data_IF_323789841431
#
_entry.id   IF_323789841431
#
_cell.length_a   1.000
_cell.length_b   1.000
_cell.length_c   1.000
_cell.angle_alpha   90.00
_cell.angle_beta   90.00
_cell.angle_gamma   90.00
#
_symmetry.space_group_name_H-M   'P 1'
#
loop_
_entity.id
_entity.type
_entity.pdbx_description
1 polymer ?
#
# COMPACT_ATOMS: atom_id res chain seq x y z
N UNK A 1 -49.17 2.20 -31.26
CA UNK A 1 -47.60 1.70 -30.94
C UNK A 1 -47.06 2.83 -30.28
N UNK A 2 -47.27 1.66 -28.63
CA UNK A 2 -46.39 3.10 -27.91
C UNK A 2 -44.82 2.57 -27.67
N UNK A 3 -44.11 3.52 -27.87
CA UNK A 3 -42.73 3.90 -27.78
C UNK A 3 -42.42 3.25 -26.53
N UNK A 4 -41.43 2.71 -25.98
CA UNK A 4 -40.78 2.07 -24.98
C UNK A 4 -39.70 3.59 -24.73
N UNK A 5 -39.91 4.14 -23.47
CA UNK A 5 -38.91 5.03 -23.26
C UNK A 5 -38.21 4.34 -22.36
N UNK A 6 -36.70 3.94 -22.80
CA UNK A 6 -35.59 3.47 -22.24
C UNK A 6 -35.17 4.61 -21.51
N UNK A 7 -34.97 4.77 -20.14
CA UNK A 7 -34.63 5.72 -18.98
C UNK A 7 -32.59 5.51 -19.87
N UNK A 8 -32.17 6.56 -20.34
CA UNK A 8 -30.51 6.80 -20.31
C UNK A 8 -30.47 6.68 -18.74
N UNK A 9 -29.36 5.96 -18.71
CA UNK A 9 -28.56 5.97 -17.37
C UNK A 9 -27.78 6.98 -17.44
N UNK A 10 -28.32 8.11 -16.78
CA UNK A 10 -27.38 9.62 -16.64
C UNK A 10 -26.62 9.00 -15.42
N UNK A 11 -27.17 7.83 -14.46
CA UNK A 11 -26.11 8.19 -13.32
C UNK A 11 -24.29 7.79 -13.78
N UNK A 12 -23.99 8.10 -15.14
CA UNK A 12 -22.67 7.83 -15.04
C UNK A 12 -21.45 8.39 -14.58
N UNK A 13 -21.73 9.90 -14.48
CA UNK A 13 -20.88 10.98 -13.79
C UNK A 13 -20.71 10.50 -12.05
N UNK A 14 -21.80 10.43 -11.38
CA UNK A 14 -21.70 10.64 -10.19
C UNK A 14 -20.76 8.87 -9.26
N UNK A 15 -20.97 7.66 -9.91
CA UNK A 15 -20.54 6.27 -9.49
C UNK A 15 -18.98 6.37 -10.28
N UNK A 16 -18.60 7.15 -10.87
CA UNK A 16 -17.11 7.45 -11.13
C UNK A 16 -16.34 8.59 -10.56
N UNK A 17 -17.13 9.34 -9.94
CA UNK A 17 -16.42 10.24 -8.92
C UNK A 17 -16.15 9.79 -7.43
N UNK A 18 -17.45 8.63 -6.92
CA UNK A 18 -17.28 8.24 -5.60
C UNK A 18 -16.79 7.23 -5.75
N UNK A 19 -16.27 6.15 -7.25
CA UNK A 19 -14.88 4.92 -7.23
C UNK A 19 -13.54 6.07 -7.03
N UNK A 20 -13.55 6.85 -7.10
CA UNK A 20 -12.05 7.74 -7.54
C UNK A 20 -12.20 8.19 -5.62
N UNK A 21 -13.07 9.09 -5.06
CA UNK A 21 -12.78 9.47 -3.91
C UNK A 21 -13.06 8.07 -2.91
N UNK A 22 -13.16 6.76 -3.50
CA UNK A 22 -13.04 5.60 -2.77
C UNK A 22 -11.97 4.95 -2.93
N UNK A 23 -11.17 5.23 -4.29
CA UNK A 23 -9.62 4.93 -4.51
C UNK A 23 -8.44 6.16 -3.26
N UNK A 24 -8.68 7.37 -4.02
CA UNK A 24 -7.92 8.22 -3.33
C UNK A 24 -7.78 7.93 -2.03
N UNK A 25 -8.49 7.63 -1.04
CA UNK A 25 -8.74 7.49 0.26
C UNK A 25 -7.89 5.97 0.61
N UNK A 26 -8.11 5.19 0.26
CA UNK A 26 -7.19 3.78 0.19
C UNK A 26 -6.15 4.19 0.04
N UNK A 27 -5.97 4.82 -0.88
CA UNK A 27 -4.03 5.37 -1.36
C UNK A 27 -3.51 5.92 0.18
N UNK A 28 -4.57 6.83 0.09
CA UNK A 28 -3.90 7.56 1.44
C UNK A 28 -4.13 6.77 2.68
N UNK A 29 -4.96 5.66 2.84
CA UNK A 29 -4.73 5.12 4.03
C UNK A 29 -3.57 3.62 3.87
N UNK A 30 -3.15 3.08 2.86
CA UNK A 30 -1.65 2.49 2.35
C UNK A 30 -0.66 3.57 2.78
N UNK A 31 -0.59 4.48 2.26
CA UNK A 31 0.23 5.69 2.61
C UNK A 31 1.37 5.84 4.56
N UNK A 32 -0.17 5.38 4.93
CA UNK A 32 -0.14 6.17 6.01
C UNK A 32 0.20 5.16 7.36
N UNK A 33 -0.65 3.88 6.65
CA UNK A 33 0.04 2.11 6.87
C UNK A 33 1.60 2.25 6.82
N UNK A 34 2.24 1.92 5.36
CA UNK A 34 3.74 1.77 5.13
C UNK A 34 4.44 3.20 6.26
N UNK A 35 3.74 4.31 6.03
CA UNK A 35 4.74 5.24 6.84
C UNK A 35 4.83 4.55 8.62
N UNK A 36 3.92 4.28 8.64
CA UNK A 36 4.19 3.45 10.01
C UNK A 36 4.97 2.25 10.26
N UNK A 37 4.65 1.18 9.06
CA UNK A 37 5.50 -0.06 9.12
C UNK A 37 7.40 0.83 8.93
N UNK A 38 7.73 1.60 8.72
CA UNK A 38 8.59 2.38 8.17
C UNK A 38 8.94 2.96 9.60
N UNK A 39 8.48 3.75 10.30
CA UNK A 39 8.62 4.17 11.71
C UNK A 39 8.88 3.33 12.38
N UNK A 40 7.91 2.26 12.63
CA UNK A 40 8.12 1.18 13.45
C UNK A 40 9.70 0.17 13.56
N UNK A 41 9.90 -0.06 11.94
CA UNK A 41 11.46 -0.48 11.69
C UNK A 41 13.00 0.71 11.78
N UNK A 42 12.66 1.60 11.63
CA UNK A 42 13.53 2.40 11.91
C UNK A 42 14.25 2.45 13.86
N UNK A 43 13.04 2.57 14.43
CA UNK A 43 12.86 2.51 15.71
C UNK A 43 13.26 1.51 16.28
N UNK A 44 13.36 -0.19 15.66
CA UNK A 44 13.69 -1.22 16.34
C UNK A 44 15.30 -1.35 15.40
N UNK A 45 15.54 -1.14 14.72
CA UNK A 45 16.64 -1.26 13.70
C UNK A 45 17.86 0.07 14.42
N UNK A 46 17.39 0.52 14.48
CA UNK A 46 18.51 1.83 14.57
C UNK A 46 18.15 2.72 16.28
N UNK A 47 16.74 2.34 16.63
CA UNK A 47 16.82 2.93 17.81
C UNK A 47 16.32 4.20 18.01
N UNK A 48 16.23 4.88 17.12
CA UNK A 48 15.66 5.81 16.58
C UNK A 48 14.17 6.54 16.61
N UNK A 49 13.53 7.67 17.19
CA UNK A 49 12.38 7.59 17.02
C UNK A 49 12.51 8.89 16.31
N UNK A 50 11.41 8.24 15.01
CA UNK A 50 11.22 9.31 13.91
C UNK A 50 9.25 9.35 14.16
N UNK A 51 9.12 10.57 13.33
CA UNK A 51 7.44 10.84 13.39
C UNK A 51 6.92 9.72 12.17
N UNK A 52 5.50 9.61 12.32
CA UNK A 52 4.76 9.26 11.17
C UNK A 52 5.18 10.20 9.73
N UNK A 53 4.68 10.90 10.34
CA UNK A 53 4.97 12.07 9.15
C UNK A 53 6.43 11.92 8.19
N UNK A 54 7.33 11.57 9.23
CA UNK A 54 8.76 11.65 8.77
C UNK A 54 8.81 10.22 8.00
N UNK A 55 8.39 9.07 8.59
CA UNK A 55 7.69 8.03 8.45
C UNK A 55 7.36 7.78 6.63
N UNK A 56 6.20 8.36 6.51
CA UNK A 56 5.53 8.67 5.07
C UNK A 56 6.17 9.57 4.56
N UNK A 57 7.21 9.84 4.58
CA UNK A 57 7.88 10.73 3.77
C UNK A 57 8.89 9.60 3.05
N UNK A 58 9.79 9.66 3.93
CA UNK A 58 10.45 8.16 3.59
C UNK A 58 9.95 6.95 2.67
N UNK A 59 8.78 6.65 3.31
CA UNK A 59 7.91 5.43 2.28
C UNK A 59 7.73 6.21 0.76
N UNK A 60 7.18 7.16 0.75
CA UNK A 60 6.79 7.75 -0.73
C UNK A 60 8.26 7.85 -1.37
N UNK A 61 9.14 8.76 -0.86
CA UNK A 61 10.33 8.84 -1.37
C UNK A 61 10.81 7.23 -2.44
N UNK A 62 11.12 6.37 -1.12
CA UNK A 62 11.32 5.03 -1.13
C UNK A 62 10.81 4.38 -2.32
N UNK A 63 9.50 4.20 -2.48
CA UNK A 63 8.39 3.81 -3.49
C UNK A 63 9.27 4.16 -4.43
N UNK A 64 8.94 5.97 -4.50
CA UNK A 64 9.01 6.61 -5.87
C UNK A 64 10.45 6.02 -6.37
N UNK A 65 11.57 6.18 -5.54
CA UNK A 65 13.34 5.82 -5.93
C UNK A 65 12.57 4.35 -7.03
N UNK A 66 12.21 3.35 -5.88
CA UNK A 66 12.48 1.88 -6.61
C UNK A 66 11.22 1.68 -7.64
N UNK A 67 10.50 2.65 -8.00
CA UNK A 67 9.73 2.63 -9.13
C UNK A 67 10.89 2.98 -10.76
N UNK A 68 11.46 3.98 -10.63
CA UNK A 68 12.06 5.14 -11.46
C UNK A 68 13.16 4.00 -11.96
N UNK A 69 13.85 3.37 -10.83
CA UNK A 69 14.82 2.36 -10.92
C UNK A 69 14.60 1.30 -11.50
N UNK A 70 13.68 0.55 -10.99
CA UNK A 70 13.08 -0.33 -11.18
C UNK A 70 12.69 -0.35 -12.97
N UNK A 71 11.78 0.47 -13.26
CA UNK A 71 11.17 0.90 -14.91
C UNK A 71 12.48 1.43 -15.75
N UNK A 72 13.47 1.84 -14.96
CA UNK A 72 14.72 1.92 -15.94
C UNK A 72 15.66 0.99 -16.53
N UNK A 73 15.90 0.00 -14.98
CA UNK A 73 16.92 -1.19 -15.04
C UNK A 73 16.04 -2.35 -15.95
N UNK A 74 14.89 -2.52 -16.10
CA UNK A 74 14.28 -3.59 -16.16
C UNK A 74 14.35 -3.75 -17.68
N UNK A 75 14.61 -2.39 -18.70
CA UNK A 75 14.75 -2.59 -20.11
C UNK A 75 15.47 -3.51 -20.14
N UNK A 76 16.64 -3.83 -18.94
CA UNK A 76 17.74 -4.67 -19.79
C UNK A 76 16.86 -5.98 -19.06
N UNK A 77 16.66 -6.67 -17.78
CA UNK A 77 16.34 -7.73 -17.19
C UNK A 77 15.00 -7.08 -15.97
N UNK A 78 13.91 -8.08 -16.02
CA UNK A 78 13.15 -7.50 -14.68
C UNK A 78 14.17 -8.21 -13.27
N UNK A 79 14.76 -8.75 -13.83
CA UNK A 79 15.64 -9.32 -12.29
C UNK A 79 16.80 -7.75 -11.77
N UNK A 80 17.25 -7.88 -12.54
CA UNK A 80 18.28 -6.46 -12.58
C UNK A 80 17.41 -5.01 -12.37
N UNK A 81 16.19 -5.15 -12.66
CA UNK A 81 15.45 -3.92 -12.36
C UNK A 81 14.86 -4.12 -11.11
N UNK A 82 14.58 -4.72 -10.68
CA UNK A 82 14.26 -5.21 -8.95
C UNK A 82 15.54 -4.81 -8.09
N UNK A 83 16.62 -5.96 -8.93
CA UNK A 83 17.88 -5.17 -7.81
C UNK A 83 18.36 -3.94 -7.64
N UNK A 84 18.44 -3.03 -8.18
CA UNK A 84 18.38 -1.80 -8.52
C UNK A 84 17.19 -0.86 -7.72
N UNK A 85 16.03 -1.62 -8.31
CA UNK A 85 14.98 -0.58 -7.54
C UNK A 85 15.57 -0.80 -5.82
N UNK A 86 15.71 -1.87 -5.57
CA UNK A 86 15.88 -2.61 -3.84
C UNK A 86 16.90 -1.41 -3.40
N UNK A 87 18.37 -1.27 -4.19
CA UNK A 87 19.24 -0.26 -3.54
C UNK A 87 18.88 0.77 -3.64
N UNK A 88 17.99 1.80 -4.44
CA UNK A 88 17.59 2.64 -4.32
C UNK A 88 16.98 2.67 -3.10
N UNK A 89 16.08 2.22 -2.86
CA UNK A 89 15.24 1.98 -1.73
C UNK A 89 15.79 2.35 -0.29
N UNK A 90 16.75 1.53 0.11
CA UNK A 90 17.83 1.25 0.67
C UNK A 90 18.55 2.42 0.79
N UNK A 91 19.37 3.20 -0.22
CA UNK A 91 20.18 4.08 -0.26
C UNK A 91 18.94 5.59 0.09
N UNK A 92 17.53 5.23 -0.06
CA UNK A 92 16.36 6.39 0.36
C UNK A 92 16.53 6.34 2.25
N UNK A 93 16.36 5.51 2.72
CA UNK A 93 16.18 5.46 4.08
C UNK A 93 17.83 5.30 4.89
N UNK A 94 18.54 5.09 4.00
CA UNK A 94 19.45 5.22 4.78
C UNK A 94 20.19 6.84 5.07
N UNK A 95 20.04 7.58 3.91
CA UNK A 95 20.11 9.01 3.63
C UNK A 95 19.14 9.92 4.32
N UNK A 96 18.10 9.41 4.53
CA UNK A 96 16.85 10.23 5.14
C UNK A 96 17.14 9.82 6.59
N UNK A 97 17.49 8.85 7.37
CA UNK A 97 17.40 8.12 8.31
C UNK A 97 18.78 8.09 9.03
N UNK A 98 19.79 8.58 8.24
CA UNK A 98 21.44 9.09 8.59
C UNK A 98 21.92 7.27 9.50
N UNK A 99 21.97 6.52 8.44
CA UNK A 99 22.43 5.10 8.93
C UNK A 99 23.30 4.49 8.30
N UNK A 100 23.89 3.11 8.32
CA UNK A 100 24.53 2.53 7.31
C UNK A 100 23.99 2.10 7.06
N UNK A 101 24.65 1.54 5.45
CA UNK A 101 23.67 0.79 4.58
C UNK A 101 23.10 -0.67 4.96
N UNK A 102 23.66 -1.79 5.95
CA UNK A 102 23.27 -2.74 6.67
C UNK A 102 21.86 -2.36 7.70
N UNK A 103 21.67 -1.12 8.46
CA UNK A 103 21.08 -0.96 8.94
C UNK A 103 19.56 -0.25 8.27
N UNK A 104 19.58 0.52 6.85
CA UNK A 104 19.04 0.88 5.68
C UNK A 104 18.06 -0.66 5.04
N UNK A 105 19.15 -1.55 5.42
CA UNK A 105 18.48 -3.14 5.00
C UNK A 105 17.52 -3.58 5.71
N UNK A 106 18.02 -3.87 6.95
CA UNK A 106 17.41 -4.31 8.13
C UNK A 106 15.95 -3.40 8.03
N UNK A 107 15.60 -2.02 7.82
CA UNK A 107 14.85 -1.28 8.00
C UNK A 107 14.09 -1.24 6.70
N UNK A 108 14.49 -1.96 5.81
CA UNK A 108 13.51 -2.07 4.26
C UNK A 108 13.12 -3.83 4.67
N UNK A 109 13.84 -4.73 5.21
CA UNK A 109 13.05 -5.92 5.08
C UNK A 109 11.45 -5.81 6.15
N UNK A 110 12.09 -5.57 7.64
CA UNK A 110 11.24 -5.31 8.93
C UNK A 110 10.39 -4.03 8.44
N UNK A 111 10.35 -3.51 7.42
CA UNK A 111 9.13 -2.59 7.02
C UNK A 111 7.87 -3.10 5.84
N UNK A 112 8.82 -4.46 5.56
CA UNK A 112 7.92 -4.68 4.34
C UNK A 112 7.68 -5.94 5.12
N UNK A 113 7.68 -6.81 6.17
CA UNK A 113 7.17 -7.77 7.07
C UNK A 113 6.37 -7.17 7.92
N UNK A 114 6.34 -6.31 8.23
CA UNK A 114 5.39 -5.61 9.46
C UNK A 114 4.31 -5.15 8.20
N UNK A 115 4.15 -4.52 6.94
CA UNK A 115 3.56 -4.05 5.93
C UNK A 115 2.81 -5.55 5.47
N UNK A 116 3.38 -6.81 5.40
CA UNK A 116 2.68 -7.99 4.36
C UNK A 116 1.75 -8.54 5.46
N UNK A 117 1.81 -8.13 7.40
CA UNK A 117 0.86 -8.61 8.35
C UNK A 117 0.24 -7.73 8.25
N UNK A 118 -0.19 -6.99 8.18
CA UNK A 118 -0.49 -5.65 8.45
C UNK A 118 -2.18 -5.70 6.96
N UNK A 119 -1.67 -6.12 6.22
CA UNK A 119 -2.66 -6.19 5.05
C UNK A 119 -2.53 -7.77 5.06
N UNK A 120 -2.34 -8.70 5.44
CA UNK A 120 -2.62 -10.06 6.13
C UNK A 120 -4.02 -9.80 6.94
N UNK A 121 -3.66 -8.83 8.20
CA UNK A 121 -5.10 -8.93 8.77
C UNK A 121 -6.05 -8.57 8.08
N UNK A 122 -5.69 -7.13 7.72
CA UNK A 122 -7.15 -6.11 6.72
C UNK A 122 -7.64 -7.59 6.10
N UNK A 123 -6.40 -8.60 5.25
CA UNK A 123 -7.08 -9.38 4.58
C UNK A 123 -8.28 -10.35 5.07
N UNK A 124 -8.10 -10.74 6.05
CA UNK A 124 -8.70 -11.25 7.21
C UNK A 124 -9.83 -10.93 8.09
N UNK A 125 -9.68 -9.50 8.36
CA UNK A 125 -11.01 -8.69 8.45
C UNK A 125 -12.27 -8.49 7.79
N UNK A 126 -11.40 -8.31 6.39
CA UNK A 126 -12.57 -7.85 5.60
C UNK A 126 -13.08 -9.29 4.30
N UNK A 127 -12.06 -9.97 4.13
CA UNK A 127 -12.72 -11.13 4.24
C UNK A 127 -13.25 -12.36 4.56
N UNK A 128 -13.20 -12.12 6.07
CA UNK A 128 -14.23 -12.82 6.50
C UNK A 128 -15.92 -12.60 6.68
N UNK A 129 -15.35 -10.80 7.00
CA UNK A 129 -16.62 -9.76 6.45
C UNK A 129 -17.94 -10.06 5.39
N UNK A 130 -17.18 -10.54 4.25
CA UNK A 130 -17.94 -10.84 3.53
C UNK A 130 -18.48 -12.16 3.38
N UNK A 131 -17.46 -13.22 3.55
CA UNK A 131 -18.01 -14.52 4.11
C UNK A 131 -19.30 -14.09 5.04
N UNK A 132 -19.51 -13.81 5.99
CA UNK A 132 -20.53 -13.45 7.28
C UNK A 132 -21.81 -13.41 6.23
N UNK A 133 -21.73 -12.15 5.21
CA UNK A 133 -22.98 -11.21 4.56
C UNK A 133 -23.02 -12.00 3.65
N UNK A 134 -22.46 -13.49 3.02
CA UNK A 134 -22.99 -13.69 1.75
C UNK A 134 -23.48 -15.21 2.14
N UNK A 135 -23.70 -15.42 3.44
CA UNK A 135 -24.12 -16.43 4.01
C UNK A 135 -25.15 -16.23 4.66
N UNK A 136 -26.51 -15.80 4.08
CA UNK A 136 -28.06 -15.36 5.55
C UNK A 136 -28.23 -16.38 6.57
N UNK A 137 -28.30 -16.12 7.29
CA UNK A 137 -28.45 -17.50 8.71
C UNK A 137 -29.84 -18.07 7.55
N UNK A 138 -30.18 -19.03 7.94
CA UNK A 138 -31.06 -19.94 7.43
C UNK A 138 -32.22 -19.71 8.86
N UNK A 139 -32.87 -18.50 8.16
CA UNK A 139 -34.03 -17.99 9.27
C UNK A 139 -34.92 -19.05 8.82
N UNK A 140 -35.18 -19.92 9.81
CA UNK A 140 -36.89 -20.87 10.17
C UNK A 140 -37.21 -21.78 9.13
N UNK A 141 -36.68 -22.99 9.28
CA UNK A 141 -37.08 -23.88 8.60
C UNK A 141 -38.22 -24.26 9.10
N UNK A 142 -39.32 -24.17 9.82
CA UNK A 142 -40.64 -24.95 10.13
C UNK A 142 -40.83 -26.28 8.92
#
# INVERSE_FOLDING_TARGET
>A
MKAKIHPKQDLLPFQSLLGLAVFILALVIALIIDGFAVRVSVSVVTGKKISVSKGTAISIVAIVAFAVFFLLFSLLTPIVGFFFGLLAMIYVIKSMVNTGWVDGFFVAIIAWVILVFVYLVIALIFGGLVVVQTFPHPAHLP
#
